data_IF_494195455017
#
_entry.id   IF_494195455017
#
_cell.length_a   1.000
_cell.length_b   1.000
_cell.length_c   1.000
_cell.angle_alpha   90.00
_cell.angle_beta   90.00
_cell.angle_gamma   90.00
#
_symmetry.space_group_name_H-M   'P 1'
#
loop_
_entity.id
_entity.type
_entity.pdbx_description
1 polymer ?
#
# COMPACT_ATOMS: atom_id res chain seq x y z
N UNK A 1 -0.13 2.55 9.70
CA UNK A 1 -0.57 1.56 8.72
C UNK A 1 -0.90 0.53 10.00
N UNK A 2 -2.32 -0.50 10.05
CA UNK A 2 -2.58 -1.60 10.90
C UNK A 2 -1.44 -2.83 10.26
N UNK A 3 -1.20 -3.56 10.93
CA UNK A 3 -0.37 -5.07 10.50
C UNK A 3 -1.80 -6.00 10.30
N UNK A 4 -2.58 -5.85 10.52
CA UNK A 4 -4.11 -7.01 10.39
C UNK A 4 -5.36 -5.52 9.67
N UNK A 5 -6.11 -6.63 9.01
CA UNK A 5 -7.37 -6.08 8.28
C UNK A 5 -8.25 -7.44 8.05
N UNK A 6 -9.88 -7.30 8.48
CA UNK A 6 -10.55 -7.75 7.75
C UNK A 6 -10.76 -8.00 6.12
N UNK A 7 -10.77 -9.55 5.44
CA UNK A 7 -11.03 -9.65 4.15
C UNK A 7 -12.23 -8.78 3.61
N UNK A 8 -12.00 -8.06 2.31
CA UNK A 8 -13.05 -7.31 1.52
C UNK A 8 -12.45 -6.07 1.05
N UNK A 9 -13.28 -5.26 0.66
CA UNK A 9 -12.73 -3.59 0.08
C UNK A 9 -12.40 -2.64 1.21
N UNK A 10 -11.34 -2.46 0.57
CA UNK A 10 -10.27 -1.80 1.65
C UNK A 10 -10.06 -0.33 0.67
N UNK A 11 -10.35 0.38 1.15
CA UNK A 11 -9.18 1.91 0.77
C UNK A 11 -8.48 2.11 1.55
N UNK A 12 -6.68 2.42 1.06
CA UNK A 12 -5.92 3.03 1.22
C UNK A 12 -5.52 4.25 0.92
N UNK A 13 -5.91 5.02 2.29
CA UNK A 13 -5.31 6.78 2.24
C UNK A 13 -3.71 6.68 2.25
N UNK A 14 -3.45 7.02 1.65
CA UNK A 14 -1.88 6.92 1.38
C UNK A 14 -1.53 8.90 1.30
N UNK A 15 -0.87 9.12 2.54
CA UNK A 15 -0.31 10.54 2.71
C UNK A 15 1.10 10.36 2.72
N UNK A 16 1.94 10.85 1.93
CA UNK A 16 2.95 11.17 2.11
C UNK A 16 3.73 12.75 2.89
N UNK A 17 4.10 12.57 4.21
CA UNK A 17 4.04 13.10 5.04
C UNK A 17 6.30 13.90 5.12
N UNK A 18 7.05 13.05 3.66
CA UNK A 18 8.11 13.12 3.46
C UNK A 18 8.59 14.23 2.69
N UNK A 19 9.94 14.26 2.05
CA UNK A 19 10.11 15.99 1.51
C UNK A 19 10.67 14.74 -0.12
N UNK A 20 10.46 13.28 0.10
CA UNK A 20 10.67 13.01 -1.46
C UNK A 20 9.41 12.03 -2.07
N UNK A 21 9.60 11.29 -3.16
CA UNK A 21 8.77 11.38 -3.44
C UNK A 21 8.36 9.28 -3.51
N UNK A 22 6.83 8.76 -2.78
CA UNK A 22 7.36 7.83 -2.53
C UNK A 22 6.40 7.11 -3.57
N UNK A 23 6.17 5.60 -3.81
CA UNK A 23 4.60 4.74 -4.37
C UNK A 23 4.60 4.15 -3.19
N UNK A 24 3.26 3.20 -3.43
CA UNK A 24 2.65 2.64 -2.64
C UNK A 24 2.15 2.09 -3.41
N UNK A 25 2.96 -0.02 -3.07
CA UNK A 25 2.41 -1.06 -3.80
C UNK A 25 1.91 -2.32 -2.72
N UNK A 26 0.57 -2.52 -3.16
CA UNK A 26 0.08 -3.99 -2.49
C UNK A 26 0.71 -5.14 -3.25
N UNK A 27 1.18 -6.26 -2.67
CA UNK A 27 1.19 -7.49 -3.50
C UNK A 27 0.97 -8.58 -2.66
N UNK A 28 0.04 -9.45 -2.81
CA UNK A 28 0.06 -10.87 -2.67
C UNK A 28 -1.48 -11.19 -2.76
N UNK A 29 -1.78 -12.45 -2.96
CA UNK A 29 -2.28 -13.50 -3.30
C UNK A 29 -3.71 -13.13 -4.14
N UNK A 30 -2.73 -13.15 -5.48
CA UNK A 30 -2.70 -12.64 -6.55
C UNK A 30 -3.24 -10.90 -6.72
N UNK A 31 -3.24 -10.34 -5.95
CA UNK A 31 -3.61 -8.95 -5.92
C UNK A 31 -2.06 -8.26 -6.36
N UNK A 32 -1.49 -7.47 -7.25
CA UNK A 32 -0.16 -6.14 -7.11
C UNK A 32 -0.57 -5.18 -7.67
N UNK A 33 -0.82 -4.60 -6.97
CA UNK A 33 -1.32 -2.85 -7.24
C UNK A 33 -0.56 -2.40 -6.76
N UNK A 34 -0.32 -1.30 -7.65
CA UNK A 34 0.34 0.14 -7.02
C UNK A 34 -0.28 1.63 -7.56
N UNK A 35 0.27 2.61 -7.34
CA UNK A 35 0.40 4.06 -7.94
C UNK A 35 0.80 3.73 -9.32
N UNK A 36 -0.21 4.42 -10.29
CA UNK A 36 0.76 4.84 -11.75
C UNK A 36 1.71 6.47 -11.39
N UNK A 37 1.50 6.62 -10.73
CA UNK A 37 2.44 8.02 -10.31
C UNK A 37 2.59 8.28 -9.06
N UNK A 38 3.88 8.46 -8.73
CA UNK A 38 4.50 8.75 -7.16
C UNK A 38 3.49 10.16 -6.93
N UNK A 39 3.40 9.45 -5.52
CA UNK A 39 3.03 10.48 -4.41
C UNK A 39 4.06 11.33 -4.01
N UNK A 40 4.15 12.55 -4.57
CA UNK A 40 4.35 14.16 -4.41
C UNK A 40 4.64 14.50 -2.65
N UNK A 41 5.49 15.19 -2.19
CA UNK A 41 5.76 15.39 -1.22
C UNK A 41 4.67 16.25 -0.44
N UNK A 42 3.68 16.34 0.63
CA UNK A 42 2.53 16.53 1.22
C UNK A 42 1.46 16.38 0.48
N UNK A 43 1.40 15.51 -0.17
CA UNK A 43 0.28 15.02 -1.05
C UNK A 43 -0.44 13.71 -0.77
N UNK A 44 -1.70 13.31 -1.24
CA UNK A 44 -2.46 12.20 -1.31
C UNK A 44 -2.82 11.43 -1.83
N UNK A 45 -2.78 10.23 -1.94
CA UNK A 45 -3.57 9.51 -3.05
C UNK A 45 -4.49 8.46 -2.55
N UNK A 46 -5.39 7.83 -3.08
CA UNK A 46 -6.32 6.73 -2.40
C UNK A 46 -6.17 5.45 -3.28
N UNK A 47 -5.95 4.31 -2.64
CA UNK A 47 -6.32 3.27 -3.41
C UNK A 47 -7.01 2.67 -2.91
N UNK A 48 -7.99 1.59 -3.95
CA UNK A 48 -9.29 0.74 -3.59
C UNK A 48 -8.80 -0.66 -4.11
N UNK A 49 -8.62 -1.78 -3.29
CA UNK A 49 -8.48 -2.99 -3.37
C UNK A 49 -9.26 -3.78 -2.64
N UNK A 50 -9.70 -4.95 -3.40
CA UNK A 50 -10.28 -6.00 -2.51
C UNK A 50 -9.14 -7.03 -2.28
N UNK A 51 -9.02 -7.36 -1.12
CA UNK A 51 -8.50 -8.14 -0.44
C UNK A 51 -8.88 -9.36 -0.10
N UNK A 52 -8.51 -10.48 -0.02
CA UNK A 52 -8.98 -12.02 0.42
C UNK A 52 -7.72 -12.33 1.93
N UNK A 53 -8.78 -12.83 2.93
CA UNK A 53 -7.77 -13.86 3.37
C UNK A 53 -6.33 -14.08 3.09
N UNK A 54 -5.39 -13.79 3.61
CA UNK A 54 -4.12 -13.90 3.85
C UNK A 54 -2.89 -13.18 3.80
N UNK A 55 -1.63 -13.07 3.27
CA UNK A 55 -0.60 -12.07 3.35
C UNK A 55 -0.21 -11.46 2.61
N UNK A 56 -0.27 -10.19 2.80
CA UNK A 56 0.47 -9.00 1.36
C UNK A 56 1.35 -8.22 1.95
N UNK A 57 2.56 -7.98 0.97
CA UNK A 57 3.95 -6.57 0.99
C UNK A 57 2.94 -5.39 0.84
N UNK A 58 3.70 -4.71 1.84
CA UNK A 58 3.62 -3.21 0.76
C UNK A 58 4.72 -2.92 1.23
N UNK A 59 5.23 -2.05 -0.10
CA UNK A 59 6.49 -2.10 -0.47
C UNK A 59 6.45 -0.47 -1.17
N UNK A 60 7.81 0.47 -0.92
CA UNK A 60 7.85 1.31 -2.30
C UNK A 60 8.55 1.09 -2.77
N UNK A 61 8.15 1.10 -4.12
CA UNK A 61 9.51 0.58 -5.54
C UNK A 61 10.53 1.18 -6.04
N UNK A 62 10.25 2.77 -5.42
CA UNK A 62 11.54 3.63 -5.05
C UNK A 62 12.58 3.15 -3.80
N UNK A 63 12.20 2.66 -3.07
CA UNK A 63 12.69 2.37 -2.22
C UNK A 63 12.78 1.04 -1.52
N UNK A 64 13.98 0.30 -1.19
CA UNK A 64 14.18 -1.59 -1.36
C UNK A 64 13.55 -1.74 0.25
N UNK A 65 13.68 -0.81 0.71
CA UNK A 65 14.27 -0.54 2.62
C UNK A 65 12.60 -0.41 3.23
N UNK A 66 11.97 0.52 2.39
CA UNK A 66 10.40 0.34 2.50
C UNK A 66 9.47 -0.47 2.37
N UNK A 67 8.99 -1.29 2.99
CA UNK A 67 8.92 -2.80 2.83
C UNK A 67 7.80 -2.78 4.87
N UNK A 68 6.62 -3.24 4.12
CA UNK A 68 5.73 -3.84 5.76
C UNK A 68 4.70 -4.88 5.35
N UNK A 69 4.79 -5.99 5.83
CA UNK A 69 4.12 -6.92 5.70
C UNK A 69 2.21 -6.64 6.07
N UNK A 70 1.57 -6.79 6.02
CA UNK A 70 0.18 -7.04 6.18
C UNK A 70 -0.82 -8.39 6.48
N UNK A 71 -1.31 -8.75 7.09
CA UNK A 71 -2.15 -9.36 7.34
C UNK A 71 -3.59 -9.23 6.91
N UNK A 72 -4.64 -10.29 6.30
CA UNK A 72 -5.73 -10.27 5.78
C UNK A 72 -6.74 -11.44 6.48
N UNK A 73 -7.40 -11.08 7.36
CA UNK A 73 -7.91 -12.54 8.07
C UNK A 73 -9.58 -12.42 7.64
#
# INVERSE_FOLDING_TARGET
MPAKLEAGKTAFVVKNAGKEKHNFRVQGDGVDEKFLLDVKPDDSKVMHVNLKPGTYQITCPNHEDMKRTLTVE
#
